data_IF_950614852462
#
_entry.id   IF_950614852462
#
_cell.length_a   1.000
_cell.length_b   1.000
_cell.length_c   1.000
_cell.angle_alpha   90.00
_cell.angle_beta   90.00
_cell.angle_gamma   90.00
#
_symmetry.space_group_name_H-M   'P 1'
#
loop_
_entity.id
_entity.type
_entity.pdbx_description
1 polymer ?
#
# COMPACT_ATOMS: atom_id res chain seq x y z
N UNK A 1 -36.21 -6.97 -55.50
CA UNK A 1 -35.86 -6.36 -56.70
C UNK A 1 -34.30 -5.92 -57.02
N UNK A 2 -33.52 -6.22 -57.58
CA UNK A 2 -32.32 -6.07 -58.18
C UNK A 2 -31.38 -7.42 -56.94
N UNK A 3 -30.62 -8.04 -57.59
CA UNK A 3 -29.46 -8.55 -58.72
C UNK A 3 -28.47 -8.36 -58.50
N UNK A 4 -27.22 -9.46 -57.83
CA UNK A 4 -26.45 -9.74 -58.18
C UNK A 4 -25.27 -9.16 -59.75
N UNK A 5 -24.33 -9.73 -58.84
CA UNK A 5 -22.82 -9.78 -60.42
C UNK A 5 -21.77 -10.12 -59.47
N UNK A 6 -21.37 -11.65 -59.51
CA UNK A 6 -20.12 -12.42 -59.40
C UNK A 6 -19.24 -12.00 -60.77
N UNK A 7 -18.12 -12.15 -60.48
CA UNK A 7 -16.72 -12.78 -61.99
C UNK A 7 -15.33 -12.36 -61.45
N UNK A 8 -14.48 -13.32 -60.85
CA UNK A 8 -13.81 -13.85 -61.46
C UNK A 8 -12.84 -13.68 -62.22
N UNK A 9 -11.34 -14.07 -61.51
CA UNK A 9 -10.29 -13.98 -62.61
C UNK A 9 -8.83 -14.03 -61.73
N UNK A 10 -8.75 -15.59 -61.46
CA UNK A 10 -7.53 -16.13 -61.25
C UNK A 10 -6.69 -16.41 -62.21
N UNK A 11 -5.22 -16.43 -61.65
CA UNK A 11 -4.06 -16.57 -62.09
C UNK A 11 -2.56 -17.39 -61.38
N UNK A 12 -2.28 -18.44 -61.76
CA UNK A 12 -1.15 -18.81 -60.67
C UNK A 12 0.17 -18.73 -61.63
N UNK A 13 1.41 -19.33 -60.67
CA UNK A 13 2.29 -19.00 -61.27
C UNK A 13 3.88 -18.63 -60.13
N UNK A 14 4.41 -19.23 -59.58
CA UNK A 14 5.82 -20.20 -59.87
C UNK A 14 6.47 -20.39 -58.44
N UNK A 15 7.10 -21.30 -58.18
CA UNK A 15 7.53 -21.81 -57.04
C UNK A 15 9.06 -21.71 -57.99
N UNK A 16 9.91 -21.28 -56.74
CA UNK A 16 11.19 -21.48 -57.08
C UNK A 16 12.43 -21.56 -55.80
N UNK A 17 13.55 -21.98 -55.93
CA UNK A 17 14.01 -22.86 -54.90
C UNK A 17 15.21 -22.07 -54.58
N UNK A 18 16.19 -21.60 -53.39
CA UNK A 18 17.28 -21.98 -52.82
C UNK A 18 18.51 -21.14 -53.84
N UNK A 19 19.61 -20.03 -52.72
CA UNK A 19 20.70 -20.27 -52.35
C UNK A 19 20.92 -19.13 -51.50
N UNK A 20 22.16 -19.41 -50.96
CA UNK A 20 22.79 -18.10 -49.68
C UNK A 20 23.38 -17.27 -50.27
N UNK A 21 24.22 -15.96 -49.60
CA UNK A 21 25.29 -15.57 -49.21
C UNK A 21 25.08 -14.23 -48.44
N UNK A 22 26.14 -14.12 -47.55
CA UNK A 22 26.41 -12.71 -47.16
C UNK A 22 26.19 -11.33 -47.04
N UNK A 23 26.32 -11.24 -45.65
CA UNK A 23 25.98 -10.17 -44.89
C UNK A 23 27.53 -8.68 -45.39
N UNK A 24 26.86 -7.22 -44.83
CA UNK A 24 27.37 -6.92 -44.36
C UNK A 24 26.63 -5.62 -43.59
N UNK A 25 26.57 -5.16 -42.97
CA UNK A 25 25.67 -3.99 -41.65
C UNK A 25 26.08 -2.73 -41.86
N UNK A 26 24.83 -2.57 -41.71
CA UNK A 26 24.62 -0.88 -41.70
C UNK A 26 24.08 -0.62 -40.15
N UNK A 27 25.01 -0.48 -39.51
CA UNK A 27 24.77 -0.03 -38.15
C UNK A 27 24.85 1.68 -38.38
N UNK A 28 23.27 2.43 -37.73
CA UNK A 28 22.68 2.82 -38.13
C UNK A 28 23.24 3.63 -36.06
N UNK A 29 24.00 4.21 -35.84
CA UNK A 29 24.59 4.69 -34.27
C UNK A 29 23.31 5.19 -34.27
N UNK A 30 22.26 4.95 -33.00
CA UNK A 30 21.53 5.43 -32.09
C UNK A 30 22.23 5.23 -30.82
N UNK A 31 22.85 6.12 -29.96
CA UNK A 31 23.47 6.39 -28.87
C UNK A 31 22.61 6.27 -28.07
N UNK A 32 22.00 5.02 -27.58
CA UNK A 32 21.12 5.04 -26.28
C UNK A 32 21.21 4.23 -25.32
N UNK A 33 22.44 5.15 -24.51
CA UNK A 33 22.99 4.40 -23.27
C UNK A 33 21.39 3.81 -22.29
N UNK A 34 21.09 2.66 -21.91
CA UNK A 34 19.83 2.09 -21.13
C UNK A 34 19.02 1.91 -22.05
N UNK A 35 19.14 0.50 -22.33
CA UNK A 35 17.23 -0.33 -22.53
C UNK A 35 17.21 -0.98 -21.43
N UNK A 36 16.00 -1.14 -21.13
CA UNK A 36 15.06 -1.63 -19.94
C UNK A 36 16.12 -3.20 -20.23
N UNK A 37 16.03 -3.94 -19.00
CA UNK A 37 16.58 -5.06 -18.61
C UNK A 37 15.18 -6.04 -18.99
N UNK A 38 15.34 -6.46 -19.62
CA UNK A 38 14.77 -7.97 -20.00
C UNK A 38 15.25 -8.76 -19.53
N UNK A 39 14.69 -9.38 -18.49
CA UNK A 39 15.17 -10.63 -17.65
C UNK A 39 14.87 -11.83 -18.15
N UNK A 40 16.35 -12.42 -18.86
CA UNK A 40 15.87 -13.61 -19.67
C UNK A 40 15.60 -14.85 -18.56
N UNK A 41 14.51 -15.59 -18.76
CA UNK A 41 14.62 -17.19 -17.98
C UNK A 41 15.87 -17.63 -17.98
N UNK A 42 16.82 -17.43 -18.94
CA UNK A 42 18.16 -18.14 -18.70
C UNK A 42 18.95 -17.39 -17.67
N UNK A 43 18.61 -16.38 -17.28
CA UNK A 43 19.38 -15.59 -15.97
C UNK A 43 19.28 -16.27 -14.68
N UNK A 44 17.88 -16.81 -14.57
CA UNK A 44 17.58 -17.28 -13.29
C UNK A 44 17.82 -18.56 -12.73
N UNK A 45 17.80 -18.87 -13.80
CA UNK A 45 18.67 -20.52 -13.49
C UNK A 45 19.94 -20.65 -13.13
N UNK A 46 20.88 -19.70 -13.50
CA UNK A 46 21.90 -19.36 -12.62
C UNK A 46 22.83 -19.42 -11.36
N UNK A 47 21.67 -19.21 -10.24
CA UNK A 47 21.48 -18.65 -9.17
C UNK A 47 21.05 -19.45 -8.30
N UNK A 48 20.38 -20.83 -8.65
CA UNK A 48 20.02 -21.73 -7.64
C UNK A 48 20.21 -22.82 -7.34
N UNK A 49 20.41 -23.31 -6.81
CA UNK A 49 21.44 -24.65 -6.04
C UNK A 49 20.14 -25.94 -6.51
N UNK A 50 20.27 -26.60 -7.71
CA UNK A 50 19.83 -27.52 -7.62
C UNK A 50 19.78 -29.12 -6.93
N UNK A 51 20.90 -29.12 -6.38
CA UNK A 51 21.46 -30.03 -6.00
C UNK A 51 22.21 -31.34 -6.99
N UNK A 52 21.89 -32.71 -6.16
CA UNK A 52 22.13 -33.34 -7.38
C UNK A 52 20.81 -34.59 -7.80
N UNK A 53 21.07 -35.64 -8.22
CA UNK A 53 20.18 -36.84 -8.83
C UNK A 53 20.13 -37.99 -7.76
N UNK A 54 20.29 -37.91 -6.36
CA UNK A 54 20.18 -39.24 -5.35
C UNK A 54 18.56 -39.57 -4.95
N UNK A 55 17.94 -38.80 -5.30
CA UNK A 55 16.26 -38.83 -5.07
C UNK A 55 16.25 -40.34 -5.11
N UNK A 56 14.97 -40.83 -4.71
CA UNK A 56 14.05 -41.85 -5.64
C UNK A 56 13.10 -41.67 -6.88
N UNK A 57 12.50 -40.44 -6.80
CA UNK A 57 11.94 -39.68 -7.74
C UNK A 57 13.34 -39.10 -8.99
N UNK A 58 14.14 -39.04 -8.64
CA UNK A 58 15.12 -38.46 -9.70
C UNK A 58 15.40 -39.14 -11.26
N UNK A 59 15.08 -38.46 -12.34
CA UNK A 59 14.72 -38.06 -13.44
C UNK A 59 13.98 -38.69 -14.13
N UNK A 60 12.42 -38.62 -13.41
CA UNK A 60 11.32 -39.01 -13.93
C UNK A 60 10.21 -38.55 -14.75
N UNK A 61 10.89 -37.00 -15.21
CA UNK A 61 10.34 -36.13 -15.84
C UNK A 61 9.70 -35.04 -15.21
N UNK A 62 9.44 -35.09 -13.87
CA UNK A 62 8.73 -34.20 -13.38
C UNK A 62 9.61 -33.52 -11.82
N UNK A 63 9.97 -32.42 -11.35
CA UNK A 63 10.85 -31.73 -10.45
C UNK A 63 10.17 -32.37 -8.50
N UNK A 64 10.53 -32.84 -8.20
CA UNK A 64 10.36 -32.99 -6.88
C UNK A 64 10.56 -32.59 -5.49
N UNK A 65 11.56 -31.83 -6.09
CA UNK A 65 12.19 -30.79 -5.38
C UNK A 65 11.28 -29.82 -4.44
N UNK A 66 10.77 -29.83 -3.20
CA UNK A 66 9.47 -28.99 -2.63
C UNK A 66 9.90 -27.79 -2.61
N UNK A 67 10.92 -27.16 -3.05
CA UNK A 67 11.23 -25.62 -3.15
C UNK A 67 11.20 -25.07 -4.62
N UNK A 68 10.33 -26.04 -5.51
CA UNK A 68 9.71 -25.58 -6.55
C UNK A 68 8.15 -25.61 -6.78
N UNK A 69 7.93 -24.89 -7.44
CA UNK A 69 6.35 -24.68 -7.87
C UNK A 69 5.94 -24.47 -9.02
N UNK A 70 5.36 -25.59 -9.52
CA UNK A 70 4.27 -25.31 -10.86
C UNK A 70 4.17 -26.61 -12.02
N UNK A 71 3.52 -26.38 -13.23
CA UNK A 71 2.84 -27.58 -13.72
C UNK A 71 4.04 -28.46 -14.17
N UNK A 72 5.15 -28.15 -14.08
CA UNK A 72 6.26 -29.36 -13.63
C UNK A 72 6.85 -29.76 -12.71
N UNK A 73 6.58 -29.69 -11.46
CA UNK A 73 6.33 -30.11 -10.34
C UNK A 73 5.74 -31.16 -9.82
N UNK A 74 6.55 -32.51 -9.18
CA UNK A 74 5.57 -33.64 -8.98
C UNK A 74 4.29 -33.20 -8.02
N UNK A 75 3.35 -34.07 -8.14
CA UNK A 75 2.26 -33.88 -7.16
C UNK A 75 2.44 -34.14 -6.08
N UNK A 76 2.99 -34.79 -5.62
CA UNK A 76 3.35 -35.14 -4.07
C UNK A 76 4.87 -34.92 -3.45
N UNK A 77 5.30 -33.88 -3.12
CA UNK A 77 6.27 -32.92 -2.83
C UNK A 77 6.78 -33.55 -0.96
N UNK A 78 7.79 -34.16 -1.08
CA UNK A 78 8.39 -34.47 0.75
C UNK A 78 9.57 -33.81 0.41
N UNK A 79 9.71 -33.13 2.02
CA UNK A 79 11.30 -32.55 1.55
C UNK A 79 12.14 -33.06 1.84
N UNK A 80 12.17 -34.69 2.14
CA UNK A 80 13.22 -35.75 1.81
C UNK A 80 13.42 -35.75 0.32
N UNK A 81 12.87 -34.71 -0.72
CA UNK A 81 13.88 -34.67 -2.06
C UNK A 81 13.90 -33.01 -2.42
N UNK A 82 14.37 -32.80 -1.41
CA UNK A 82 15.47 -31.37 -1.43
C UNK A 82 16.59 -31.46 -1.65
N UNK A 83 16.74 -30.58 -3.17
CA UNK A 83 18.12 -31.32 -3.36
C UNK A 83 18.45 -32.16 -4.22
N UNK A 84 17.37 -33.08 -4.55
CA UNK A 84 17.76 -34.25 -4.70
C UNK A 84 17.37 -34.99 -6.21
N UNK A 85 16.25 -33.89 -7.40
CA UNK A 85 16.01 -34.37 -8.26
C UNK A 85 16.58 -33.02 -9.41
N UNK A 86 17.99 -32.90 -9.61
CA UNK A 86 18.59 -32.13 -10.39
C UNK A 86 18.64 -31.58 -11.29
N UNK A 87 18.38 -32.68 -12.17
CA UNK A 87 17.82 -32.96 -13.46
C UNK A 87 16.52 -32.20 -14.51
N UNK A 88 15.55 -32.76 -13.24
CA UNK A 88 14.07 -32.15 -13.89
C UNK A 88 13.81 -31.23 -13.05
N UNK A 89 14.26 -30.42 -11.97
CA UNK A 89 13.85 -29.40 -11.77
C UNK A 89 14.73 -28.25 -12.28
N UNK A 90 15.83 -28.32 -12.93
CA UNK A 90 17.13 -27.79 -13.92
C UNK A 90 16.06 -27.50 -15.25
N UNK A 91 15.66 -28.52 -15.63
CA UNK A 91 14.90 -28.48 -17.47
C UNK A 91 13.45 -27.75 -16.79
N UNK A 92 12.90 -28.38 -15.97
CA UNK A 92 11.54 -27.25 -15.62
C UNK A 92 11.56 -26.16 -15.27
N UNK A 93 12.85 -25.87 -14.67
CA UNK A 93 13.09 -23.74 -14.42
C UNK A 93 13.61 -23.49 -16.23
N UNK A 94 14.61 -24.30 -16.77
CA UNK A 94 14.53 -23.61 -18.41
C UNK A 94 13.52 -23.72 -19.61
N UNK A 95 12.49 -24.62 -19.05
CA UNK A 95 10.77 -24.75 -19.93
C UNK A 95 10.18 -23.65 -19.25
N UNK A 96 10.41 -23.29 -17.91
CA UNK A 96 9.39 -22.05 -17.10
C UNK A 96 8.51 -22.87 -16.94
N UNK A 97 8.36 -24.35 -16.49
CA UNK A 97 7.11 -25.13 -16.06
C UNK A 97 7.41 -24.85 -14.56
N UNK A 98 8.46 -24.70 -14.00
CA UNK A 98 8.34 -24.95 -12.64
C UNK A 98 9.16 -23.31 -11.85
N UNK A 99 8.78 -22.59 -10.80
CA UNK A 99 9.72 -21.66 -10.11
C UNK A 99 9.94 -22.22 -8.84
N UNK A 100 11.89 -21.42 -8.21
CA UNK A 100 11.82 -21.91 -7.65
C UNK A 100 10.86 -20.84 -6.40
N UNK A 101 10.70 -21.64 -5.26
CA UNK A 101 9.86 -20.83 -4.06
C UNK A 101 10.55 -21.30 -2.99
N UNK A 102 11.13 -20.22 -2.21
CA UNK A 102 12.22 -20.67 -1.01
C UNK A 102 11.15 -21.13 -0.06
N UNK A 103 9.75 -21.83 -0.33
CA UNK A 103 8.89 -22.44 0.98
C UNK A 103 8.62 -23.74 0.68
N UNK A 104 9.37 -24.89 1.17
CA UNK A 104 9.63 -26.06 1.53
C UNK A 104 9.33 -26.52 3.18
N UNK A 105 7.73 -26.11 3.72
CA UNK A 105 7.12 -26.81 4.82
C UNK A 105 8.06 -26.54 5.98
N UNK A 106 7.87 -26.12 7.58
CA UNK A 106 6.72 -25.99 8.09
C UNK A 106 6.61 -25.57 9.46
N UNK A 107 5.67 -25.19 10.16
CA UNK A 107 5.94 -24.28 11.27
C UNK A 107 6.15 -24.46 12.47
N UNK A 108 7.53 -23.73 12.95
CA UNK A 108 7.97 -24.20 14.37
C UNK A 108 8.95 -22.47 14.51
N UNK A 109 8.16 -21.38 14.78
CA UNK A 109 9.12 -20.07 15.56
C UNK A 109 9.78 -19.30 14.10
N UNK A 110 9.22 -18.78 13.54
CA UNK A 110 9.69 -17.87 12.00
C UNK A 110 9.35 -16.61 13.13
N UNK A 111 10.20 -16.11 13.96
CA UNK A 111 10.27 -14.50 14.38
C UNK A 111 11.10 -14.07 12.76
N UNK A 112 10.36 -13.20 12.57
CA UNK A 112 11.33 -11.95 11.37
C UNK A 112 12.16 -11.78 11.81
N UNK A 113 12.79 -12.24 11.25
CA UNK A 113 14.40 -11.91 11.03
C UNK A 113 14.60 -10.41 10.05
N UNK A 114 14.61 -9.82 10.12
CA UNK A 114 15.57 -8.31 9.82
C UNK A 114 16.60 -9.17 8.94
N UNK A 115 16.80 -8.44 8.07
CA UNK A 115 17.95 -8.79 7.01
C UNK A 115 19.08 -8.61 8.28
N UNK A 116 19.82 -9.11 8.07
CA UNK A 116 21.48 -9.19 8.72
C UNK A 116 22.35 -7.61 8.72
N UNK A 117 22.07 -7.55 7.49
CA UNK A 117 22.85 -6.18 7.25
C UNK A 117 22.19 -4.88 7.72
N UNK A 118 20.87 -4.73 8.24
CA UNK A 118 20.08 -4.02 8.27
C UNK A 118 19.73 -3.96 10.05
N UNK A 119 20.49 -4.72 10.97
CA UNK A 119 20.77 -4.58 12.60
C UNK A 119 22.06 -4.09 12.52
N UNK A 120 22.02 -2.66 12.98
CA UNK A 120 23.13 -2.60 14.54
C UNK A 120 23.28 -3.21 15.44
N UNK A 121 24.36 -3.78 15.22
CA UNK A 121 24.77 -5.16 16.25
C UNK A 121 25.79 -4.11 17.38
N UNK A 122 26.77 -3.49 16.97
CA UNK A 122 27.39 -2.50 17.69
C UNK A 122 28.27 -2.94 18.14
N UNK A 123 29.01 -3.18 18.83
CA UNK A 123 30.62 -3.37 19.21
C UNK A 123 30.86 -4.30 20.11
N UNK A 124 31.98 -5.20 20.64
CA UNK A 124 32.16 -5.81 21.52
C UNK A 124 33.12 -5.21 22.66
N UNK A 125 32.44 -4.49 23.10
CA UNK A 125 33.02 -3.63 24.45
C UNK A 125 32.48 -4.00 25.36
N UNK A 126 31.85 -4.91 25.68
CA UNK A 126 31.70 -5.35 27.30
C UNK A 126 32.11 -6.50 27.69
N UNK A 127 32.32 -6.89 28.95
CA UNK A 127 33.03 -7.81 29.59
C UNK A 127 32.70 -9.10 29.45
N UNK A 128 31.44 -9.17 28.66
CA UNK A 128 30.55 -10.54 28.61
C UNK A 128 30.75 -10.74 27.05
N UNK A 129 31.23 -9.80 26.15
CA UNK A 129 31.33 -10.05 24.21
C UNK A 129 32.05 -11.17 24.39
N UNK A 130 31.91 -11.87 23.04
CA UNK A 130 32.55 -13.16 22.77
C UNK A 130 32.90 -14.14 23.82
N UNK A 131 31.70 -14.49 24.54
CA UNK A 131 32.08 -15.67 25.48
C UNK A 131 31.21 -16.56 24.69
N UNK A 132 30.03 -16.60 23.74
CA UNK A 132 29.54 -17.03 23.07
C UNK A 132 27.84 -17.83 23.63
N UNK A 133 27.31 -16.09 23.87
CA UNK A 133 25.98 -15.77 24.47
C UNK A 133 26.11 -14.60 23.90
N UNK A 134 24.77 -14.03 23.91
CA UNK A 134 24.22 -12.70 23.13
C UNK A 134 23.59 -11.78 24.07
N UNK A 135 24.21 -11.21 24.83
CA UNK A 135 23.90 -10.34 25.85
C UNK A 135 23.46 -9.24 25.86
N UNK A 136 23.04 -9.20 24.32
CA UNK A 136 22.33 -7.73 23.76
C UNK A 136 20.76 -8.02 24.44
N UNK A 137 20.10 -7.02 25.06
CA UNK A 137 18.98 -6.80 26.19
C UNK A 137 17.86 -6.55 24.45
N UNK A 138 18.23 -6.19 23.24
CA UNK A 138 17.43 -5.59 22.53
C UNK A 138 17.09 -7.24 21.77
N UNK A 139 17.98 -8.25 21.89
CA UNK A 139 17.13 -9.91 21.08
C UNK A 139 17.12 -11.11 22.28
N UNK A 140 16.36 -11.48 21.78
CA UNK A 140 15.93 -12.81 22.79
C UNK A 140 15.77 -13.98 22.02
N UNK A 141 16.21 -15.07 22.60
CA UNK A 141 16.24 -16.20 22.27
C UNK A 141 16.99 -17.53 22.76
N UNK A 142 17.06 -18.69 22.59
CA UNK A 142 17.73 -19.61 23.05
C UNK A 142 19.39 -19.67 22.98
N UNK A 143 19.82 -18.22 22.75
CA UNK A 143 21.06 -18.34 22.13
C UNK A 143 21.10 -16.47 22.82
N UNK A 144 20.63 -16.03 23.90
CA UNK A 144 20.61 -15.16 24.76
C UNK A 144 21.36 -15.33 26.19
N UNK A 145 22.11 -14.81 26.88
CA UNK A 145 22.34 -14.63 27.53
C UNK A 145 21.13 -14.96 28.75
N UNK A 146 21.76 -15.86 30.06
CA UNK A 146 20.32 -15.90 31.02
C UNK A 146 20.30 -14.78 31.66
N UNK A 147 21.03 -13.60 31.71
CA UNK A 147 20.80 -12.59 32.41
C UNK A 147 21.22 -11.17 31.79
N UNK A 148 20.45 -10.84 30.94
CA UNK A 148 20.25 -9.43 30.23
C UNK A 148 20.21 -8.07 30.60
N UNK A 149 21.21 -7.15 30.82
CA UNK A 149 20.89 -6.23 31.57
C UNK A 149 21.52 -5.06 30.32
N UNK A 150 20.78 -3.91 30.72
CA UNK A 150 20.70 -2.31 29.72
C UNK A 150 22.25 -1.86 29.53
N UNK A 151 23.04 -2.02 30.24
CA UNK A 151 24.51 -1.90 30.36
C UNK A 151 25.08 -2.43 29.13
N UNK A 152 24.78 -3.45 28.67
CA UNK A 152 25.19 -4.30 27.66
C UNK A 152 24.40 -4.67 26.11
N UNK A 153 23.60 -3.66 26.07
CA UNK A 153 23.32 -2.86 24.81
C UNK A 153 24.00 -2.61 23.74
N UNK A 154 24.10 -3.27 22.71
CA UNK A 154 24.99 -2.91 21.51
C UNK A 154 26.31 -3.44 21.87
N UNK A 155 26.72 -3.29 23.09
CA UNK A 155 28.35 -4.12 23.15
C UNK A 155 28.81 -5.81 22.81
N UNK A 156 27.81 -6.47 22.43
CA UNK A 156 28.39 -7.62 21.76
C UNK A 156 27.88 -8.45 20.85
N UNK A 157 28.28 -7.36 19.94
CA UNK A 157 27.76 -7.49 18.34
C UNK A 157 28.70 -8.64 17.68
N UNK A 158 29.61 -9.54 17.83
CA UNK A 158 30.08 -10.83 17.54
C UNK A 158 28.92 -12.12 17.82
N UNK A 159 28.75 -11.97 18.94
CA UNK A 159 27.73 -13.13 19.62
C UNK A 159 26.43 -13.20 19.02
N UNK A 160 25.98 -11.85 19.04
CA UNK A 160 24.87 -11.56 18.72
C UNK A 160 24.13 -12.08 17.18
N UNK A 161 25.39 -11.30 16.69
CA UNK A 161 25.49 -11.13 15.40
C UNK A 161 25.21 -12.81 14.54
N UNK A 162 26.12 -13.81 15.14
CA UNK A 162 26.05 -15.38 14.81
C UNK A 162 25.03 -16.05 15.14
N UNK A 163 24.73 -15.56 16.55
CA UNK A 163 22.85 -16.09 17.32
C UNK A 163 21.69 -15.75 16.47
N UNK A 164 22.01 -14.62 15.87
CA UNK A 164 20.96 -13.93 14.76
C UNK A 164 20.99 -14.78 13.23
N UNK A 165 22.02 -14.76 13.06
CA UNK A 165 22.06 -15.44 11.43
C UNK A 165 21.79 -16.56 11.95
N UNK A 166 21.95 -17.96 12.68
CA UNK A 166 21.92 -18.72 13.05
C UNK A 166 20.23 -19.23 13.23
N UNK A 167 19.56 -18.39 13.74
CA UNK A 167 17.99 -17.47 13.56
C UNK A 167 17.99 -18.73 15.50
N UNK A 168 19.01 -18.03 16.29
CA UNK A 168 18.63 -18.93 17.34
C UNK A 168 18.36 -17.71 18.66
N UNK A 169 18.28 -16.21 17.96
CA UNK A 169 18.11 -15.08 18.76
C UNK A 169 17.28 -14.15 18.09
N UNK A 170 16.21 -13.26 18.23
CA UNK A 170 15.33 -12.35 17.58
C UNK A 170 15.36 -11.28 18.29
N UNK A 171 15.02 -10.25 17.59
CA UNK A 171 15.37 -8.88 17.62
C UNK A 171 14.10 -8.65 18.32
N UNK A 172 13.67 -8.07 19.50
CA UNK A 172 12.29 -7.71 20.15
C UNK A 172 11.95 -6.27 19.05
N UNK A 173 10.94 -5.97 18.92
CA UNK A 173 10.24 -4.63 18.01
C UNK A 173 9.91 -3.77 19.12
N UNK A 174 11.35 -3.28 20.15
CA UNK A 174 11.56 -2.08 20.26
C UNK A 174 12.22 -1.07 19.91
N UNK A 175 11.73 -0.15 19.09
CA UNK A 175 12.89 0.60 18.07
C UNK A 175 13.75 0.52 17.15
N UNK A 176 13.23 -0.27 16.65
CA UNK A 176 14.20 -0.07 15.43
C UNK A 176 13.88 1.12 14.55
N UNK A 177 15.16 2.64 14.75
CA UNK A 177 15.46 3.61 13.98
C UNK A 177 16.27 3.06 12.98
N UNK A 178 15.75 2.97 11.85
CA UNK A 178 16.47 2.46 10.88
C UNK A 178 15.51 3.31 9.40
N UNK A 179 16.39 4.18 9.03
CA UNK A 179 16.07 4.96 7.89
C UNK A 179 16.46 4.45 6.75
N UNK A 180 15.58 3.34 6.03
CA UNK A 180 15.47 3.15 4.54
C UNK A 180 15.16 4.27 3.77
N UNK A 181 16.16 4.71 2.56
CA UNK A 181 15.68 5.51 1.92
C UNK A 181 14.30 5.56 0.90
N UNK A 182 13.55 6.18 1.82
CA UNK A 182 12.36 6.70 0.68
C UNK A 182 11.40 6.00 0.41
N UNK A 183 11.02 5.04 0.81
CA UNK A 183 9.17 4.97 0.83
C UNK A 183 8.63 5.45 1.58
N UNK A 184 7.50 6.67 1.20
CA UNK A 184 6.76 7.31 2.20
C UNK A 184 6.44 6.10 2.59
N UNK A 185 6.36 6.16 4.96
CA UNK A 185 5.80 4.71 5.66
C UNK A 185 4.45 4.58 5.07
N UNK A 186 4.13 3.27 4.40
CA UNK A 186 2.82 3.18 3.59
C UNK A 186 1.99 3.32 4.57
N UNK A 187 0.90 4.15 4.50
CA UNK A 187 -0.61 3.98 4.98
C UNK A 187 -1.00 2.58 4.85
N UNK A 188 -1.29 1.67 5.44
CA UNK A 188 -1.77 0.43 5.55
C UNK A 188 -3.47 0.58 5.95
N UNK A 189 -3.54 2.09 6.64
CA UNK A 189 -4.84 2.11 6.91
C UNK A 189 -5.51 1.30 8.33
N UNK A 190 -6.81 1.05 8.35
CA UNK A 190 -7.41 0.10 9.41
C UNK A 190 -8.39 -1.41 8.75
N UNK A 191 -8.96 -1.79 9.25
CA UNK A 191 -9.73 -3.28 8.86
C UNK A 191 -10.99 -3.09 9.51
N UNK A 192 -11.38 -2.46 8.47
CA UNK A 192 -13.14 -2.06 8.78
C UNK A 192 -13.89 -2.44 7.38
N UNK A 193 -12.98 -2.89 6.56
CA UNK A 193 -14.02 -3.12 5.19
C UNK A 193 -14.52 -4.50 5.34
N UNK A 194 -15.76 -5.06 4.75
CA UNK A 194 -16.22 -6.51 4.77
C UNK A 194 -15.33 -7.43 4.21
N UNK A 195 -14.26 -6.80 3.36
CA UNK A 195 -13.20 -8.03 2.79
C UNK A 195 -12.00 -8.26 3.90
N UNK A 196 -11.79 -6.49 4.72
CA UNK A 196 -10.23 -6.60 5.66
C UNK A 196 -9.99 -8.40 6.36
N UNK A 197 -8.98 -8.52 6.38
CA UNK A 197 -8.57 -9.81 7.34
C UNK A 197 -8.90 -11.23 6.84
N UNK A 198 -9.09 -10.99 5.40
CA UNK A 198 -9.71 -12.60 4.48
C UNK A 198 -8.60 -13.24 3.99
N UNK A 199 -7.22 -12.82 3.84
CA UNK A 199 -5.96 -13.55 3.54
C UNK A 199 -5.68 -12.70 2.44
N UNK A 200 -6.24 -11.71 1.34
CA UNK A 200 -5.68 -11.14 0.40
C UNK A 200 -5.56 -9.51 1.06
N UNK A 201 -5.65 -8.96 0.14
CA UNK A 201 -4.44 -7.71 0.24
C UNK A 201 -5.75 -6.64 -0.40
N UNK A 202 -7.32 -6.22 0.18
CA UNK A 202 -7.67 -5.55 -0.40
C UNK A 202 -7.69 -3.92 -1.35
N UNK A 203 -6.75 -3.84 -0.80
CA UNK A 203 -6.87 -2.44 -1.15
C UNK A 203 -5.92 -2.05 -2.83
N UNK A 204 -6.86 -1.07 -3.32
CA UNK A 204 -6.89 -1.06 -4.54
C UNK A 204 -4.86 -0.17 -5.00
N UNK A 205 -4.52 0.50 -4.02
CA UNK A 205 -3.10 1.18 -3.87
C UNK A 205 -1.54 -0.01 -3.92
N UNK A 206 -2.34 -1.05 -4.08
CA UNK A 206 -1.30 -2.30 -3.66
C UNK A 206 -1.32 -3.16 -4.96
N UNK A 207 -0.47 -3.61 -5.48
CA UNK A 207 -0.59 -5.05 -6.60
C UNK A 207 0.77 -6.18 -6.46
N UNK A 208 -0.34 -7.26 -6.64
CA UNK A 208 1.57 -8.31 -6.36
C UNK A 208 0.08 -9.55 -6.12
N UNK A 209 1.36 -10.45 -5.79
CA UNK A 209 0.41 -11.96 -5.73
C UNK A 209 -0.61 -12.28 -4.47
N UNK A 210 -0.28 -11.50 -3.46
CA UNK A 210 -1.48 -11.58 -2.17
C UNK A 210 -2.54 -9.90 -2.33
N UNK A 211 -2.89 -9.97 -3.38
CA UNK A 211 -3.48 -8.84 -4.08
C UNK A 211 -4.85 -9.15 -3.73
N UNK A 212 -5.61 -9.20 -3.94
CA UNK A 212 -7.68 -9.33 -4.33
C UNK A 212 -7.25 -9.19 -5.59
N UNK A 213 -8.43 -10.25 -6.65
CA UNK A 213 -8.13 -10.34 -7.88
C UNK A 213 -9.37 -9.40 -8.20
N UNK A 214 -9.93 -8.62 -7.35
CA UNK A 214 -10.81 -7.59 -7.69
C UNK A 214 -10.78 -6.83 -6.26
N UNK A 215 -10.45 -5.29 -6.96
CA UNK A 215 -10.16 -4.26 -5.85
C UNK A 215 -11.55 -3.70 -6.13
N UNK A 216 -11.39 -3.01 -4.76
CA UNK A 216 -12.83 -1.88 -4.81
C UNK A 216 -12.65 -0.34 -4.26
N UNK A 217 -12.69 0.49 -4.72
CA UNK A 217 -12.25 1.97 -4.11
C UNK A 217 -12.94 1.67 -3.01
N UNK A 218 -13.98 1.16 -2.12
CA UNK A 218 -14.50 1.36 -0.45
C UNK A 218 -13.76 0.41 0.29
N UNK A 219 -12.59 -0.34 -0.58
CA UNK A 219 -11.47 -0.74 0.11
C UNK A 219 -10.00 -0.24 0.26
N UNK A 220 -10.41 0.80 -0.13
CA UNK A 220 -8.91 1.72 0.12
C UNK A 220 -8.79 1.47 1.60
N UNK A 221 -7.42 1.44 1.90
CA UNK A 221 -6.73 1.70 3.55
C UNK A 221 -8.09 1.14 4.38
N UNK A 222 -8.62 0.08 3.91
CA UNK A 222 -9.49 -0.75 5.22
C UNK A 222 -9.33 -2.16 5.21
N UNK A 223 -8.00 -2.39 4.54
CA UNK A 223 -7.68 -4.18 4.54
C UNK A 223 -6.22 -3.71 5.48
N UNK A 224 -5.77 -3.11 6.48
CA UNK A 224 -4.81 -2.70 6.78
C UNK A 224 -3.59 -3.84 7.53
N UNK A 225 -4.57 -5.16 7.89
CA UNK A 225 -3.28 -6.40 8.44
C UNK A 225 -3.15 -7.25 7.19
N UNK A 226 -3.85 -7.53 6.30
CA UNK A 226 -2.99 -8.36 5.09
C UNK A 226 -2.67 -7.50 4.16
N UNK A 227 -2.73 -6.03 3.77
CA UNK A 227 -1.87 -5.18 3.20
C UNK A 227 -0.47 -4.82 3.44
N UNK A 228 -0.33 -4.94 4.90
CA UNK A 228 0.96 -5.12 5.74
C UNK A 228 1.37 -6.16 5.52
N UNK A 229 0.80 -7.51 5.96
CA UNK A 229 1.61 -8.34 5.86
C UNK A 229 1.93 -9.13 4.43
N UNK A 230 1.50 -9.08 3.46
CA UNK A 230 1.29 -8.58 2.05
C UNK A 230 2.80 -8.40 1.58
N UNK A 231 2.52 -6.80 2.10
CA UNK A 231 4.20 -5.71 1.91
C UNK A 231 5.15 -6.72 2.53
N UNK A 232 5.38 -6.75 3.98
CA UNK A 232 6.10 -7.34 4.76
C UNK A 232 6.87 -9.07 4.16
N UNK A 233 6.03 -9.44 3.81
CA UNK A 233 6.50 -11.10 3.02
C UNK A 233 6.72 -10.82 1.62
N UNK A 234 6.72 -9.29 0.67
CA UNK A 234 7.23 -9.16 -0.47
C UNK A 234 6.37 -9.46 -1.67
N UNK A 235 4.90 -9.73 -1.18
CA UNK A 235 3.91 -10.30 -2.17
C UNK A 235 2.98 -8.98 -2.53
N UNK A 236 3.19 -8.45 -2.01
CA UNK A 236 2.58 -7.01 -2.86
C UNK A 236 3.80 -5.69 -2.76
N UNK A 237 3.51 -4.96 -3.19
CA UNK A 237 3.80 -3.61 -3.68
C UNK A 237 3.04 -2.85 -3.56
N UNK A 238 3.60 -1.77 -2.90
CA UNK A 238 2.38 -0.36 -2.68
C UNK A 238 3.12 0.01 -4.11
N UNK A 239 2.49 0.56 -4.66
CA UNK A 239 2.00 1.56 -5.90
C UNK A 239 2.98 3.17 -6.02
N UNK A 240 2.81 3.10 -5.08
CA UNK A 240 2.55 4.95 -4.46
C UNK A 240 1.22 4.96 -5.47
N UNK A 241 -0.17 4.81 -5.59
CA UNK A 241 -1.12 5.13 -5.88
C UNK A 241 -0.96 6.39 -5.79
N UNK A 242 -1.30 7.44 -6.52
CA UNK A 242 -0.76 8.95 -6.25
C UNK A 242 -0.73 9.80 -4.80
N UNK A 243 -0.10 10.29 -4.32
CA UNK A 243 0.16 11.30 -3.27
C UNK A 243 -0.96 11.78 -3.14
N UNK A 244 -2.36 11.28 -2.80
CA UNK A 244 -3.05 11.55 -2.06
C UNK A 244 -2.38 11.27 -0.81
N UNK A 245 -2.03 12.35 -0.36
CA UNK A 245 -1.51 13.02 0.99
C UNK A 245 -2.93 12.08 1.39
N UNK A 246 -2.23 11.35 2.29
CA UNK A 246 -3.44 10.04 3.15
C UNK A 246 -4.43 10.74 3.76
N UNK A 247 -5.36 10.96 2.96
CA UNK A 247 -6.78 11.83 3.56
C UNK A 247 -6.35 11.48 4.88
N UNK A 248 -6.26 12.45 6.26
CA UNK A 248 -6.84 11.83 7.63
C UNK A 248 -8.26 11.33 7.30
N UNK A 249 -8.19 9.92 8.15
CA UNK A 249 -9.74 9.53 8.21
C UNK A 249 -10.49 10.63 8.71
N UNK A 250 -11.83 10.77 8.70
CA UNK A 250 -12.55 11.61 8.77
C UNK A 250 -13.12 11.42 10.41
N UNK A 251 -12.52 12.82 11.34
CA UNK A 251 -11.84 12.73 12.77
C UNK A 251 -13.79 12.54 13.57
N UNK A 252 -14.58 11.77 13.94
CA UNK A 252 -15.61 12.25 14.45
C UNK A 252 -15.49 12.71 15.63
N UNK A 253 -14.31 12.73 16.07
CA UNK A 253 -14.28 13.55 17.48
C UNK A 253 -14.39 12.53 18.60
N UNK A 254 -15.51 12.98 19.62
CA UNK A 254 -16.06 12.09 20.98
C UNK A 254 -16.95 12.57 21.43
N UNK A 255 -17.49 11.75 22.29
CA UNK A 255 -19.21 11.99 23.19
C UNK A 255 -19.11 12.57 24.27
N UNK A 256 -18.78 14.06 23.70
CA UNK A 256 -18.15 14.91 24.96
C UNK A 256 -19.47 15.88 25.13
N UNK A 257 -20.45 16.34 23.95
CA UNK A 257 -21.53 17.22 24.43
C UNK A 257 -22.59 16.68 25.36
N UNK A 258 -23.48 17.37 25.88
CA UNK A 258 -24.31 16.88 26.47
C UNK A 258 -25.44 16.51 25.93
N UNK A 259 -25.16 16.64 24.15
CA UNK A 259 -26.83 15.79 23.63
C UNK A 259 -25.73 14.55 22.98
N UNK A 260 -24.30 14.25 23.07
CA UNK A 260 -23.95 12.96 22.90
C UNK A 260 -24.46 11.77 23.15
N UNK A 261 -24.82 10.65 22.28
CA UNK A 261 -25.55 9.76 22.64
C UNK A 261 -27.03 9.73 23.15
N UNK A 262 -27.55 10.66 22.16
CA UNK A 262 -29.18 10.77 22.35
C UNK A 262 -29.70 10.40 21.10
N UNK A 263 -29.59 9.47 20.22
CA UNK A 263 -30.17 9.15 19.27
C UNK A 263 -30.35 9.95 17.89
N UNK A 264 -29.82 11.33 17.71
CA UNK A 264 -29.51 12.37 16.67
C UNK A 264 -27.90 12.55 16.70
N UNK A 265 -27.33 12.86 15.13
CA UNK A 265 -26.31 13.46 14.91
C UNK A 265 -26.18 14.92 14.98
N UNK A 266 -25.83 15.62 16.44
CA UNK A 266 -25.61 16.98 16.64
C UNK A 266 -24.12 17.80 16.40
N UNK A 267 -23.68 17.03 15.30
CA UNK A 267 -22.41 17.33 14.57
C UNK A 267 -22.89 18.03 13.27
N UNK A 268 -22.38 19.80 13.27
CA UNK A 268 -22.55 20.26 12.52
C UNK A 268 -21.90 20.29 10.89
N UNK A 269 -20.88 19.34 11.23
CA UNK A 269 -20.18 18.85 9.68
C UNK A 269 -20.93 17.69 9.49
N UNK A 270 -22.03 17.34 9.27
CA UNK A 270 -23.05 16.39 8.99
C UNK A 270 -24.20 16.71 8.50
N UNK A 271 -25.26 16.34 7.67
CA UNK A 271 -26.21 16.83 7.29
C UNK A 271 -27.22 15.46 6.87
N UNK A 272 -28.22 15.14 6.80
CA UNK A 272 -29.37 14.47 6.67
C UNK A 272 -30.69 14.53 7.65
N UNK A 273 -31.49 13.48 7.40
CA UNK A 273 -32.72 12.97 8.39
C UNK A 273 -32.18 12.73 9.68
N UNK A 274 -30.95 12.25 9.91
CA UNK A 274 -30.70 11.53 11.35
C UNK A 274 -29.73 12.76 12.01
N UNK A 275 -29.36 14.04 11.53
CA UNK A 275 -29.15 15.65 11.92
C UNK A 275 -29.74 16.08 13.32
N UNK A 276 -29.70 16.98 14.12
CA UNK A 276 -30.04 17.44 14.90
C UNK A 276 -30.30 18.89 13.94
N UNK A 277 -32.00 19.03 14.41
CA UNK A 277 -32.52 20.40 13.81
C UNK A 277 -31.93 21.52 13.76
N UNK A 278 -31.23 21.93 15.19
CA UNK A 278 -30.33 22.84 15.64
C UNK A 278 -29.11 22.18 16.09
N UNK A 279 -28.28 22.17 14.90
CA UNK A 279 -26.68 22.49 15.48
C UNK A 279 -25.98 23.39 15.48
N UNK A 280 -25.15 23.53 16.70
CA UNK A 280 -24.22 24.15 17.22
C UNK A 280 -23.00 24.33 17.07
N UNK A 281 -22.41 25.48 16.51
CA UNK A 281 -20.59 25.16 16.94
C UNK A 281 -19.85 24.34 17.96
N UNK A 282 -20.43 24.50 19.35
CA UNK A 282 -19.99 24.22 20.40
C UNK A 282 -20.42 22.99 21.39
N UNK A 283 -21.06 21.80 19.56
CA UNK A 283 -21.01 20.75 20.07
C UNK A 283 -20.73 19.98 18.83
N UNK A 284 -19.82 20.76 17.90
CA UNK A 284 -18.93 19.89 16.86
C UNK A 284 -18.34 19.02 17.62
N UNK A 285 -17.19 17.82 16.80
CA UNK A 285 -17.14 16.77 17.45
C UNK A 285 -17.11 16.34 18.56
N UNK A 286 -18.72 16.88 19.09
CA UNK A 286 -18.99 15.84 20.56
C UNK A 286 -19.88 14.95 20.60
N UNK A 287 -20.31 14.52 19.43
CA UNK A 287 -21.63 13.41 19.42
C UNK A 287 -21.05 12.15 18.51
N UNK A 288 -19.61 11.66 18.37
CA UNK A 288 -18.97 10.84 17.59
C UNK A 288 -19.58 9.58 17.36
N UNK A 289 -20.16 8.91 18.13
CA UNK A 289 -20.74 7.38 18.48
C UNK A 289 -22.19 7.83 17.50
N UNK A 290 -23.27 8.57 17.51
CA UNK A 290 -24.56 8.89 16.66
C UNK A 290 -23.96 9.12 15.66
N UNK A 291 -22.86 10.40 15.14
CA UNK A 291 -22.79 10.78 14.25
C UNK A 291 -22.07 9.51 13.10
N UNK A 292 -21.48 8.46 13.73
CA UNK A 292 -20.95 7.65 13.54
C UNK A 292 -21.80 6.72 12.89
N UNK A 293 -22.88 6.58 13.89
CA UNK A 293 -23.83 5.22 13.79
C UNK A 293 -24.80 5.57 12.36
N UNK A 294 -25.11 7.16 12.10
CA UNK A 294 -26.24 7.63 11.25
C UNK A 294 -25.42 7.67 10.30
N UNK A 295 -24.41 7.99 9.86
CA UNK A 295 -23.47 7.62 8.87
C UNK A 295 -23.50 6.50 8.05
N UNK A 296 -23.17 5.40 8.91
CA UNK A 296 -22.96 4.33 8.46
C UNK A 296 -24.54 3.59 8.54
N UNK A 297 -25.72 4.07 8.50
CA UNK A 297 -27.02 4.12 8.02
C UNK A 297 -27.52 4.68 7.31
N UNK A 298 -26.70 5.75 6.49
CA UNK A 298 -26.70 6.41 5.49
C UNK A 298 -28.01 7.75 6.04
N UNK A 299 -28.13 7.96 6.97
CA UNK A 299 -28.96 8.68 7.52
C UNK A 299 -28.57 10.28 7.66
N UNK A 300 -27.26 10.42 7.52
CA UNK A 300 -26.61 11.58 7.77
C UNK A 300 -25.41 11.32 6.44
N UNK A 301 -25.05 12.79 5.99
CA UNK A 301 -23.57 12.32 5.51
C UNK A 301 -22.61 13.80 5.74
N UNK A 302 -21.59 13.41 5.63
CA UNK A 302 -20.29 14.74 5.83
C UNK A 302 -20.66 15.58 4.94
N UNK A 303 -20.84 16.48 5.37
CA UNK A 303 -20.85 17.61 4.73
C UNK A 303 -19.19 18.44 3.68
N UNK A 304 -19.65 18.28 2.67
CA UNK A 304 -18.82 18.29 1.50
C UNK A 304 -17.13 19.47 1.96
N UNK A 305 -17.32 20.19 2.35
CA UNK A 305 -15.83 21.17 3.16
C UNK A 305 -15.20 20.49 4.36
N UNK A 306 -15.95 19.79 5.03
CA UNK A 306 -15.71 18.97 6.14
C UNK A 306 -14.62 17.89 5.98
N UNK A 307 -14.95 16.86 4.37
CA UNK A 307 -14.09 16.12 3.73
C UNK A 307 -12.71 16.33 4.30
N UNK A 308 -11.70 15.24 4.28
CA UNK A 308 -10.35 15.47 3.91
C UNK A 308 -10.29 15.29 3.07
N UNK A 309 -10.94 14.89 1.78
CA UNK A 309 -10.76 15.03 0.33
C UNK A 309 -10.64 15.81 -0.21
N UNK A 310 -11.74 17.08 0.35
CA UNK A 310 -11.78 18.79 -0.01
C UNK A 310 -10.95 19.45 0.42
N UNK A 311 -10.43 18.97 1.74
CA UNK A 311 -9.52 20.27 2.58
C UNK A 311 -7.95 19.24 1.55
N UNK A 312 -7.82 18.66 1.51
CA UNK A 312 -6.27 18.63 0.74
C UNK A 312 -6.52 18.99 -0.88
N UNK A 313 -7.30 18.76 -1.47
CA UNK A 313 -7.91 19.48 -2.95
C UNK A 313 -7.09 21.22 -2.89
N UNK A 314 -7.01 21.74 -2.19
CA UNK A 314 -6.59 23.05 -1.78
C UNK A 314 -5.34 23.24 -2.31
N UNK A 315 -4.86 24.26 -3.28
CA UNK A 315 -5.82 25.62 -3.23
C UNK A 315 -6.53 25.19 -4.66
N UNK A 316 -7.99 25.44 -4.09
CA UNK A 316 -8.97 25.80 -5.52
C UNK A 316 -8.90 26.45 -6.27
N UNK A 317 -9.40 25.85 -7.71
CA UNK A 317 -9.56 27.36 -8.70
C UNK A 317 -10.22 27.81 -8.33
N UNK A 318 -10.70 29.49 -8.44
CA UNK A 318 -11.50 30.95 -8.23
C UNK A 318 -11.85 31.40 -9.34
N UNK A 319 -11.02 30.92 -10.53
CA UNK A 319 -11.57 31.93 -11.30
C UNK A 319 -12.73 32.11 -11.94
N UNK A 320 -13.58 31.02 -11.70
CA UNK A 320 -15.27 30.95 -12.40
C UNK A 320 -16.13 31.70 -11.45
N UNK A 321 -15.57 31.99 -9.69
CA UNK A 321 -16.54 32.02 -9.20
C UNK A 321 -16.46 34.30 -8.89
N UNK A 322 -17.49 34.32 -8.66
CA UNK A 322 -17.85 35.78 -8.98
C UNK A 322 -17.95 35.94 -7.31
N UNK A 323 -17.20 36.81 -6.45
CA UNK A 323 -16.77 37.04 -5.24
C UNK A 323 -17.36 38.43 -4.82
N UNK A 324 -17.55 39.45 -5.97
CA UNK A 324 -17.92 40.58 -5.55
C UNK A 324 -17.23 42.04 -5.62
N UNK A 325 -17.57 42.28 -4.56
CA UNK A 325 -16.73 43.57 -3.70
C UNK A 325 -16.57 43.47 -2.44
N UNK A 326 -15.84 44.32 -1.55
CA UNK A 326 -15.70 44.41 0.11
C UNK A 326 -16.03 45.47 0.77
N UNK A 327 -17.57 46.05 0.54
CA UNK A 327 -18.56 47.47 0.52
C UNK A 327 -19.53 46.78 1.61
N UNK A 328 -19.48 45.78 2.24
CA UNK A 328 -20.19 46.05 3.30
C UNK A 328 -19.41 46.08 4.96
N UNK A 329 -20.18 45.74 6.14
CA UNK A 329 -19.70 46.52 7.31
C UNK A 329 -18.85 45.38 8.00
N UNK A 330 -19.24 44.13 7.19
CA UNK A 330 -18.73 43.06 7.61
C UNK A 330 -17.35 42.34 6.46
N UNK A 331 -17.36 42.98 5.50
CA UNK A 331 -16.42 42.78 4.31
C UNK A 331 -14.95 43.19 5.30
N UNK A 332 -13.89 42.18 4.96
CA UNK A 332 -12.64 42.00 5.63
C UNK A 332 -12.51 41.91 7.14
N UNK A 333 -13.14 41.06 7.61
CA UNK A 333 -13.22 40.94 8.88
C UNK A 333 -12.51 39.11 9.24
N UNK A 334 -12.29 38.34 8.14
CA UNK A 334 -11.29 37.39 7.96
C UNK A 334 -11.94 35.90 7.98
N UNK A 335 -13.39 36.36 8.00
CA UNK A 335 -14.86 35.35 7.38
C UNK A 335 -15.61 35.53 6.52
N UNK A 336 -15.93 34.51 5.74
CA UNK A 336 -16.80 34.87 4.62
C UNK A 336 -18.08 35.17 5.06
N UNK A 337 -18.74 36.24 5.19
CA UNK A 337 -19.99 36.60 4.88
C UNK A 337 -21.03 36.28 4.34
N UNK A 338 -20.86 36.22 2.67
CA UNK A 338 -21.48 36.16 1.43
C UNK A 338 -22.57 34.67 1.93
N UNK A 339 -24.01 35.51 1.77
CA UNK A 339 -24.71 33.85 2.34
C UNK A 339 -24.61 32.69 0.90
N UNK A 340 -24.23 32.93 0.09
CA UNK A 340 -23.70 31.82 -0.88
C UNK A 340 -22.83 31.01 -0.48
N UNK A 341 -22.13 30.84 0.26
CA UNK A 341 -20.70 30.01 0.94
C UNK A 341 -21.21 29.50 2.28
N UNK A 342 -20.36 28.03 2.17
CA UNK A 342 -21.19 27.32 4.06
C UNK A 342 -19.28 27.22 4.01
N UNK A 343 -19.37 27.04 5.08
CA UNK A 343 -18.22 26.18 6.22
C UNK A 343 -17.49 26.72 7.06
N UNK A 344 -16.49 25.88 7.78
CA UNK A 344 -15.59 26.41 8.74
C UNK A 344 -14.95 27.90 8.56
N UNK A 345 -14.69 28.29 7.06
CA UNK A 345 -14.35 30.00 6.90
C UNK A 345 -15.61 30.64 6.40
N UNK A 346 -16.82 30.41 6.69
CA UNK A 346 -17.98 30.96 6.81
C UNK A 346 -17.97 32.00 8.20
N UNK A 347 -18.92 32.87 7.83
CA UNK A 347 -19.39 33.70 9.52
C UNK A 347 -20.99 33.02 9.79
N UNK A 348 -20.98 32.86 10.81
CA UNK A 348 -21.68 31.73 11.74
C UNK A 348 -23.46 32.47 11.65
N UNK A 349 -23.31 33.71 10.96
CA UNK A 349 -24.73 34.43 10.64
C UNK A 349 -24.48 35.27 9.66
N UNK A 350 -25.25 34.75 8.52
CA UNK A 350 -25.17 35.24 7.32
C UNK A 350 -26.33 36.04 6.75
N UNK A 351 -26.15 37.33 6.74
CA UNK A 351 -27.46 38.30 6.06
C UNK A 351 -27.27 38.60 4.79
N UNK A 352 -28.32 38.81 4.37
CA UNK A 352 -28.62 39.10 2.59
C UNK A 352 -27.93 40.11 2.08
N UNK A 353 -28.03 41.32 3.28
CA UNK A 353 -27.20 42.60 3.04
C UNK A 353 -25.54 42.37 2.29
N UNK A 354 -25.05 40.88 2.94
CA UNK A 354 -23.78 40.80 2.42
C UNK A 354 -23.09 39.74 1.47
N UNK A 355 -24.40 39.98 0.68
CA UNK A 355 -24.24 39.06 -0.99
C UNK A 355 -23.62 39.47 -1.76
N UNK A 356 -21.99 39.38 -1.81
CA UNK A 356 -21.16 39.49 -2.96
C UNK A 356 -20.47 40.93 -2.44
N UNK A 357 -20.56 40.77 -0.99
CA UNK A 357 -20.04 42.03 -0.45
C UNK A 357 -18.73 42.05 0.36
N UNK A 358 -18.56 40.48 0.53
CA UNK A 358 -17.23 40.33 1.44
C UNK A 358 -16.10 39.70 0.22
N UNK A 359 -15.56 40.00 -0.86
CA UNK A 359 -15.21 39.03 -2.06
C UNK A 359 -13.98 38.56 -1.89
N UNK A 360 -13.21 39.63 -0.70
CA UNK A 360 -11.47 38.46 -0.30
C UNK A 360 -11.66 37.93 0.50
N UNK A 361 -12.20 37.93 1.39
CA UNK A 361 -12.46 36.58 2.40
C UNK A 361 -13.31 35.37 2.18
N UNK A 362 -14.29 35.82 1.36
CA UNK A 362 -14.93 34.45 0.39
C UNK A 362 -14.08 33.88 -0.42
N UNK A 363 -13.09 34.74 -0.72
CA UNK A 363 -12.18 34.28 -1.89
C UNK A 363 -11.08 33.32 -1.84
N UNK A 364 -10.36 34.07 -0.21
CA UNK A 364 -9.67 33.33 0.91
C UNK A 364 -9.57 31.98 1.21
N UNK A 365 -10.79 32.07 1.84
CA UNK A 365 -11.45 30.74 2.33
C UNK A 365 -12.14 30.07 1.66
N UNK A 366 -12.33 30.38 0.27
CA UNK A 366 -12.76 29.31 -1.21
C UNK A 366 -11.34 28.05 -1.28
N UNK A 367 -10.29 29.60 -1.85
CA UNK A 367 -9.10 28.94 -2.53
C UNK A 367 -8.50 28.19 -1.09
N UNK A 368 -8.51 28.32 0.38
CA UNK A 368 -8.17 27.77 1.31
C UNK A 368 -8.95 26.31 1.38
N UNK A 369 -10.06 26.28 0.93
CA UNK A 369 -10.96 24.41 0.95
C UNK A 369 -11.45 24.61 2.18
N UNK A 370 -11.67 26.49 2.60
CA UNK A 370 -12.47 26.17 4.29
C UNK A 370 -13.93 26.71 3.88
N UNK A 371 -14.28 26.72 2.64
CA UNK A 371 -15.85 26.93 2.27
C UNK A 371 -16.05 26.33 1.09
N UNK A 372 -17.37 25.93 0.65
CA UNK A 372 -17.89 25.69 -0.75
C UNK A 372 -19.26 26.82 -1.10
N UNK A 373 -19.23 26.72 -2.03
CA UNK A 373 -20.85 27.58 -3.01
C UNK A 373 -22.02 26.36 -2.61
N UNK A 374 -23.07 26.68 -1.85
CA UNK A 374 -24.11 25.98 -1.62
C UNK A 374 -24.88 25.74 -3.11
N UNK A 375 -25.38 24.90 -2.96
CA UNK A 375 -26.08 23.76 -4.46
C UNK A 375 -26.88 24.67 -4.88
N UNK A 376 -27.66 25.50 -4.14
CA UNK A 376 -28.90 26.17 -4.23
C UNK A 376 -28.59 28.01 -4.90
N UNK A 377 -27.29 28.21 -4.59
CA UNK A 377 -27.04 29.44 -5.00
C UNK A 377 -27.06 30.15 -6.38
#
# INVERSE_FOLDING_TARGET
MKAMQRILGGGALVAALAIALSTPSLAQKLDNKNPPATTSAAALASDVDFGDDTGHWANDGECDDPRFSGTGSAVELEDADIRKDATDCRAAVAAGTVTFTETGTSPTAIAIASPIEAIDFGDDSSQWARDGECDDPRFSGTASADELVDTDMSKDATDCRAAYAAGTVTLADSEINTTVADVPAVDYGDDTSEWAKDGECDDPRFSGTAVADELLDADLGHDATDCRAAVGAGTATYNGGSTVTRVAAFDYGGDWSKWANDGECDDLRFEGEGADKKLLSEDMAGDATDCKALEFAGKVTIRTVYTPQHAAGAPYDSSAVDFGDNTSSYADDDQCDDPRFEGPGAAATLLDSDLSHDSADCKAAFEAGTIVMRQDA
#
